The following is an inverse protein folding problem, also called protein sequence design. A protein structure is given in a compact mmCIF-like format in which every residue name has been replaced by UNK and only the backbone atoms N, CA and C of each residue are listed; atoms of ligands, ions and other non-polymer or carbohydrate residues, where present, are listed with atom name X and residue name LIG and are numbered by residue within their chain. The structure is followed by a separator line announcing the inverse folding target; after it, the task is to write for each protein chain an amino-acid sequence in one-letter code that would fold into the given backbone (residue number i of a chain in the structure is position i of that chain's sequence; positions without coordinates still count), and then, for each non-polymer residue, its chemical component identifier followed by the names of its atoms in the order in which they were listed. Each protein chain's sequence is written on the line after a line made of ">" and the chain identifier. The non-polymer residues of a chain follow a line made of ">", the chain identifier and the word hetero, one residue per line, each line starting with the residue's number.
data_IF_505152268209
#
_entry.id   IF_505152268209
#
_cell.length_a   1.000
_cell.length_b   1.000
_cell.length_c   1.000
_cell.angle_alpha   90.00
_cell.angle_beta   90.00
_cell.angle_gamma   90.00
#
_symmetry.space_group_name_H-M   'P 1'
#
loop_
_entity.id
_entity.type
_entity.pdbx_description
1 polymer ?
#
# COMPACT_ATOMS: atom_id res chain seq x y z
N UNK A 1 9.25 8.32 -32.23
CA UNK A 1 10.46 7.19 -31.17
C UNK A 1 10.38 8.47 -29.98
N UNK A 2 9.24 8.50 -29.07
CA UNK A 2 8.76 9.20 -27.75
C UNK A 2 10.14 8.00 -26.92
N UNK A 3 11.09 8.73 -26.17
CA UNK A 3 11.93 8.04 -25.62
C UNK A 3 10.80 8.31 -24.29
N UNK A 4 10.67 7.01 -23.80
CA UNK A 4 9.96 7.08 -22.20
C UNK A 4 10.83 6.89 -20.85
N UNK A 5 10.91 8.25 -20.52
CA UNK A 5 11.63 8.31 -19.46
C UNK A 5 11.41 7.41 -18.27
N UNK A 6 12.07 6.78 -17.45
CA UNK A 6 12.08 5.74 -16.65
C UNK A 6 11.21 6.30 -15.64
N UNK A 7 10.37 5.79 -15.47
CA UNK A 7 9.02 6.47 -14.19
C UNK A 7 10.30 5.98 -12.81
N UNK A 8 9.28 7.26 -12.18
CA UNK A 8 9.87 7.03 -10.37
C UNK A 8 9.77 5.33 -9.93
N UNK A 9 9.99 5.06 -8.59
CA UNK A 9 10.18 3.34 -8.25
C UNK A 9 8.38 3.53 -7.97
N UNK A 10 7.45 4.40 -7.55
CA UNK A 10 6.14 4.41 -7.34
C UNK A 10 4.77 3.92 -8.82
N UNK A 11 5.76 4.20 -9.93
CA UNK A 11 5.05 4.02 -11.26
C UNK A 11 5.56 2.80 -12.15
N UNK A 12 6.86 2.18 -11.65
CA UNK A 12 8.22 1.41 -12.24
C UNK A 12 6.91 -0.07 -12.45
N UNK A 13 5.89 -0.65 -12.19
CA UNK A 13 5.58 -1.85 -12.16
C UNK A 13 4.53 -1.68 -13.36
N UNK A 14 3.66 -0.47 -13.40
CA UNK A 14 2.29 -0.67 -14.50
C UNK A 14 2.95 -0.31 -15.95
N UNK A 15 4.46 0.53 -15.75
CA UNK A 15 5.55 0.95 -16.86
C UNK A 15 5.82 -0.35 -17.30
N UNK A 16 6.56 -1.21 -16.74
CA UNK A 16 6.89 -2.32 -17.24
C UNK A 16 5.82 -3.83 -17.70
N UNK A 17 4.93 -3.40 -16.87
CA UNK A 17 3.89 -3.97 -17.32
C UNK A 17 3.16 -3.65 -18.96
N UNK A 18 2.97 -2.53 -19.08
CA UNK A 18 2.68 -1.74 -20.74
C UNK A 18 3.87 -2.30 -21.49
N UNK A 19 4.96 -2.28 -21.24
CA UNK A 19 6.59 -3.14 -21.85
C UNK A 19 6.38 -4.36 -22.36
N UNK A 20 5.77 -4.89 -21.50
CA UNK A 20 5.94 -6.72 -21.67
C UNK A 20 4.86 -6.93 -22.71
N UNK A 21 3.70 -6.18 -22.28
CA UNK A 21 2.42 -6.16 -23.27
C UNK A 21 2.76 -6.05 -24.95
N UNK A 22 3.34 -4.89 -24.69
CA UNK A 22 3.83 -4.33 -26.12
C UNK A 22 4.68 -5.08 -26.85
N UNK A 23 6.04 -5.66 -25.94
CA UNK A 23 6.97 -6.72 -26.68
C UNK A 23 6.00 -7.76 -27.37
N UNK A 24 5.28 -8.80 -26.45
CA UNK A 24 4.26 -9.72 -26.95
C UNK A 24 4.05 -9.11 -28.17
N UNK A 25 3.08 -8.17 -28.22
CA UNK A 25 2.49 -7.89 -29.93
C UNK A 25 3.10 -7.27 -30.58
N UNK A 26 4.61 -7.11 -30.55
CA UNK A 26 5.28 -6.63 -31.59
C UNK A 26 6.46 -7.28 -31.97
N UNK A 27 6.31 -8.83 -30.95
CA UNK A 27 7.15 -9.89 -31.30
C UNK A 27 7.14 -10.40 -32.82
N UNK A 28 8.28 -10.75 -33.11
CA UNK A 28 8.87 -10.97 -34.94
C UNK A 28 9.07 -12.63 -34.88
N UNK A 29 9.79 -12.97 -34.19
CA UNK A 29 10.03 -14.93 -33.83
C UNK A 29 8.48 -14.89 -32.49
N UNK A 30 7.64 -16.38 -32.56
CA UNK A 30 7.29 -16.70 -31.82
C UNK A 30 7.82 -17.72 -30.30
N UNK A 31 9.16 -17.28 -30.50
CA UNK A 31 10.09 -17.97 -29.63
C UNK A 31 9.61 -16.49 -28.59
N UNK A 32 10.29 -15.19 -29.35
CA UNK A 32 10.14 -14.27 -28.44
C UNK A 32 8.99 -13.97 -27.81
N UNK A 33 7.92 -14.11 -28.26
CA UNK A 33 6.47 -13.37 -27.87
C UNK A 33 5.96 -14.85 -26.80
N UNK A 34 6.38 -16.23 -26.97
CA UNK A 34 6.68 -17.11 -25.35
C UNK A 34 7.34 -17.03 -23.98
N UNK A 35 8.60 -16.19 -24.66
CA UNK A 35 9.74 -15.60 -23.68
C UNK A 35 8.83 -14.26 -22.84
N UNK A 36 8.58 -13.24 -23.80
CA UNK A 36 7.86 -12.14 -23.07
C UNK A 36 6.55 -12.05 -22.39
N UNK A 37 5.46 -13.60 -22.71
CA UNK A 37 4.21 -13.96 -22.00
C UNK A 37 4.67 -14.73 -20.83
N UNK A 38 5.95 -15.44 -20.48
CA UNK A 38 6.52 -16.33 -19.69
C UNK A 38 7.05 -15.20 -18.92
N UNK A 39 7.55 -13.51 -18.53
CA UNK A 39 7.75 -12.92 -18.17
C UNK A 39 6.84 -12.05 -17.52
N UNK A 40 5.63 -11.74 -18.42
CA UNK A 40 4.29 -11.03 -17.81
C UNK A 40 4.21 -11.99 -17.01
N UNK A 41 3.49 -13.28 -17.20
CA UNK A 41 3.02 -13.89 -16.26
C UNK A 41 3.78 -14.19 -14.45
N UNK A 42 4.67 -14.22 -14.98
CA UNK A 42 5.74 -14.14 -13.87
C UNK A 42 5.81 -12.65 -12.61
N UNK A 43 5.62 -11.99 -13.61
CA UNK A 43 5.70 -10.45 -13.34
C UNK A 43 4.64 -9.75 -12.20
N UNK A 44 3.52 -10.54 -13.18
CA UNK A 44 2.33 -10.02 -12.44
C UNK A 44 1.84 -11.33 -11.42
N UNK A 45 2.27 -12.35 -11.33
CA UNK A 45 2.26 -13.27 -10.20
C UNK A 45 3.12 -12.61 -8.81
N UNK A 46 4.18 -12.24 -9.18
CA UNK A 46 5.13 -11.75 -8.32
C UNK A 46 5.03 -10.23 -8.22
N UNK A 47 4.24 -9.30 -8.73
CA UNK A 47 4.07 -7.81 -8.63
C UNK A 47 4.45 -7.29 -7.27
N UNK A 48 3.87 -7.41 -5.89
CA UNK A 48 3.98 -6.79 -4.72
C UNK A 48 5.60 -7.08 -4.22
N UNK A 49 5.71 -8.92 -4.65
CA UNK A 49 7.07 -9.20 -4.22
C UNK A 49 8.47 -8.02 -4.94
N UNK A 50 8.43 -8.02 -6.05
CA UNK A 50 9.18 -7.58 -7.05
C UNK A 50 8.97 -5.55 -6.92
N UNK A 51 7.57 -5.20 -6.17
CA UNK A 51 7.72 -3.71 -6.36
C UNK A 51 7.58 -3.04 -4.10
N UNK A 52 7.13 -4.05 -3.48
CA UNK A 52 7.59 -3.72 -2.18
C UNK A 52 8.66 -4.35 -1.69
N UNK A 53 8.78 -5.68 -1.80
CA UNK A 53 9.57 -6.51 -1.08
C UNK A 53 11.05 -5.92 -2.22
N UNK A 54 11.29 -5.57 -2.90
CA UNK A 54 13.10 -4.97 -3.61
C UNK A 54 12.91 -3.57 -2.60
N UNK A 55 11.99 -2.95 -1.84
CA UNK A 55 12.29 -1.87 -0.91
C UNK A 55 11.79 -2.30 0.68
N UNK A 56 12.28 -3.51 1.09
CA UNK A 56 12.47 -3.74 2.26
C UNK A 56 10.89 -4.29 3.03
N UNK A 57 9.87 -4.55 1.74
CA UNK A 57 8.12 -4.93 2.68
C UNK A 57 8.57 -6.76 2.90
N UNK A 58 7.77 -6.76 3.60
CA UNK A 58 7.62 -7.91 4.14
C UNK A 58 6.29 -8.73 2.93
N UNK A 59 6.73 -9.51 2.31
CA UNK A 59 5.43 -9.10 1.01
C UNK A 59 4.43 -10.50 1.23
N UNK A 60 5.00 -11.80 2.18
CA UNK A 60 3.84 -12.31 2.25
C UNK A 60 2.65 -12.39 2.78
N UNK A 61 1.28 -13.29 2.87
CA UNK A 61 0.04 -12.93 2.91
C UNK A 61 0.17 -12.39 5.10
N UNK A 62 0.61 -13.62 5.38
CA UNK A 62 0.61 -13.13 6.67
C UNK A 62 1.45 -11.89 7.00
N UNK A 63 1.97 -11.35 6.54
CA UNK A 63 2.63 -9.99 6.80
C UNK A 63 2.10 -8.72 6.14
N UNK A 64 0.88 -9.00 5.62
CA UNK A 64 0.19 -7.99 4.87
C UNK A 64 -0.90 -7.30 5.94
N UNK A 65 -0.58 -5.85 6.63
CA UNK A 65 -1.67 -5.84 7.21
C UNK A 65 -3.45 -5.53 7.29
N UNK A 66 -3.53 -5.27 5.64
CA UNK A 66 -4.75 -5.42 5.14
C UNK A 66 -4.34 -6.34 3.42
N UNK A 67 -4.93 -7.18 3.09
CA UNK A 67 -4.66 -8.04 2.03
C UNK A 67 -5.83 -8.15 1.33
N UNK A 68 -5.87 -7.60 0.03
CA UNK A 68 -6.52 -7.96 -0.60
C UNK A 68 -8.16 -7.23 -0.24
N UNK A 69 -8.28 -6.31 0.67
CA UNK A 69 -8.84 -5.27 1.24
C UNK A 69 -9.96 -4.59 -0.27
N UNK A 70 -11.17 -4.30 -0.38
CA UNK A 70 -12.12 -4.14 -1.07
C UNK A 70 -12.25 -2.68 -0.57
N UNK A 71 -12.28 -1.77 -1.75
CA UNK A 71 -12.19 -0.38 -1.75
C UNK A 71 -14.16 -0.14 -1.82
N UNK A 72 -14.93 0.64 -1.05
CA UNK A 72 -16.15 0.86 -0.91
C UNK A 72 -16.66 1.70 -2.11
N UNK A 73 -17.87 2.14 -2.83
CA UNK A 73 -18.38 3.05 -3.49
C UNK A 73 -18.53 4.37 -2.05
N UNK A 74 -19.04 3.89 -0.70
CA UNK A 74 -19.28 5.01 0.09
C UNK A 74 -17.62 5.89 0.62
N UNK A 75 -16.38 4.89 0.04
CA UNK A 75 -15.56 5.62 0.78
C UNK A 75 -14.71 6.54 0.00
N UNK A 76 -15.75 7.12 -1.16
CA UNK A 76 -15.15 8.17 -2.60
C UNK A 76 -15.94 9.36 -1.61
N UNK A 77 -14.85 10.61 -2.01
CA UNK A 77 -15.53 11.53 -1.60
C UNK A 77 -16.38 12.47 -2.78
N UNK A 78 -18.08 12.64 -2.72
CA UNK A 78 -18.39 13.33 -3.18
C UNK A 78 -17.97 15.14 -3.52
N UNK A 79 -17.79 15.51 -4.77
CA UNK A 79 -17.41 16.78 -5.11
C UNK A 79 -18.95 16.61 -5.77
N UNK A 80 -19.83 17.77 -5.07
CA UNK A 80 -20.78 18.69 -5.07
C UNK A 80 -20.22 19.81 -5.92
N UNK A 81 -20.46 19.91 -7.63
CA UNK A 81 -20.22 21.26 -8.06
C UNK A 81 -21.48 22.52 -7.14
N UNK A 82 -20.61 23.07 -6.13
CA UNK A 82 -21.17 24.11 -6.15
C UNK A 82 -21.91 25.26 -7.06
N UNK A 83 -23.12 24.82 -7.52
CA UNK A 83 -24.15 25.81 -8.30
C UNK A 83 -23.92 27.35 -7.81
N UNK A 84 -23.11 28.38 -8.30
CA UNK A 84 -22.95 29.42 -8.28
C UNK A 84 -23.77 30.29 -8.36
N UNK A 85 -24.58 30.09 -7.34
CA UNK A 85 -25.68 31.22 -7.22
C UNK A 85 -26.82 30.98 -6.93
N UNK A 86 -27.46 29.84 -6.80
CA UNK A 86 -28.78 29.46 -6.79
C UNK A 86 -28.60 28.88 -5.24
N UNK A 87 -29.57 29.72 -4.55
CA UNK A 87 -30.18 29.60 -2.72
C UNK A 87 -31.70 28.84 -2.81
N UNK A 88 -31.44 27.45 -3.29
CA UNK A 88 -32.47 26.46 -3.32
C UNK A 88 -33.02 26.93 -1.94
N UNK A 89 -34.57 27.29 -1.41
CA UNK A 89 -34.76 27.01 -0.39
C UNK A 89 -35.12 25.47 0.25
N UNK A 90 -35.36 24.97 1.37
CA UNK A 90 -35.51 23.50 1.80
C UNK A 90 -37.00 22.81 0.79
N UNK A 91 -37.61 23.70 1.21
CA UNK A 91 -39.21 23.97 0.53
C UNK A 91 -39.20 23.57 -0.86
N UNK A 92 -38.26 23.72 -1.66
CA UNK A 92 -38.22 23.07 -2.85
C UNK A 92 -37.86 21.50 -2.94
N UNK A 93 -36.89 21.01 -2.47
CA UNK A 93 -36.51 19.80 -2.17
C UNK A 93 -37.50 18.85 -2.11
N UNK A 94 -38.39 19.07 -2.14
CA UNK A 94 -39.81 18.16 -1.81
C UNK A 94 -40.45 17.60 -2.24
N UNK A 95 -40.72 18.20 -4.17
CA UNK A 95 -41.30 18.72 -4.85
C UNK A 95 -40.33 18.64 -6.57
N UNK A 96 -39.96 17.63 -6.13
CA UNK A 96 -39.55 17.38 -7.89
C UNK A 96 -39.29 15.95 -7.68
N UNK A 97 -40.50 15.40 -7.86
CA UNK A 97 -40.72 13.88 -8.44
C UNK A 97 -41.00 14.07 -10.05
N UNK A 98 -40.28 14.68 -10.47
CA UNK A 98 -41.20 15.35 -12.29
C UNK A 98 -39.32 16.14 -12.76
N UNK A 99 -39.47 15.12 -13.69
CA UNK A 99 -38.13 15.51 -14.91
C UNK A 99 -37.37 16.40 -15.31
N UNK A 100 -35.84 16.37 -14.75
CA UNK A 100 -34.75 16.25 -15.60
C UNK A 100 -34.21 15.79 -15.26
N UNK A 101 -33.66 14.79 -16.35
CA UNK A 101 -32.28 14.15 -15.51
C UNK A 101 -31.05 14.97 -16.38
N UNK A 102 -30.04 15.53 -15.67
CA UNK A 102 -28.85 15.69 -15.78
C UNK A 102 -28.33 14.49 -16.24
N UNK A 103 -27.88 14.01 -17.53
CA UNK A 103 -27.03 13.05 -17.90
C UNK A 103 -26.49 11.95 -16.78
N UNK A 104 -27.22 10.79 -16.45
CA UNK A 104 -26.17 10.12 -15.45
C UNK A 104 -24.47 10.09 -15.48
N UNK A 105 -23.98 10.26 -16.77
CA UNK A 105 -22.48 10.76 -16.51
C UNK A 105 -22.41 11.83 -15.68
N UNK A 106 -23.09 13.07 -15.37
CA UNK A 106 -23.04 13.99 -14.81
C UNK A 106 -23.03 13.70 -13.09
N UNK A 107 -23.60 13.00 -12.97
CA UNK A 107 -23.68 12.58 -11.38
C UNK A 107 -22.58 11.55 -10.96
N UNK A 108 -22.31 11.07 -12.16
CA UNK A 108 -21.07 9.68 -11.69
C UNK A 108 -19.61 9.95 -11.80
N UNK A 109 -19.54 11.41 -12.47
CA UNK A 109 -18.35 12.63 -12.32
C UNK A 109 -17.98 13.13 -11.36
N UNK A 110 -19.64 13.32 -10.24
CA UNK A 110 -19.06 13.97 -8.51
C UNK A 110 -18.33 13.18 -7.72
N UNK A 111 -18.13 11.99 -8.10
CA UNK A 111 -17.32 11.16 -7.30
C UNK A 111 -15.87 10.75 -7.96
N UNK A 112 -15.02 11.56 -7.29
CA UNK A 112 -13.66 11.60 -7.63
C UNK A 112 -12.70 10.96 -7.23
N UNK A 113 -12.63 10.25 -6.03
CA UNK A 113 -11.55 9.31 -5.42
C UNK A 113 -11.56 9.02 -4.39
N UNK A 114 -11.15 7.98 -3.83
CA UNK A 114 -11.56 8.01 -1.93
C UNK A 114 -11.08 9.08 -1.58
N UNK A 115 -11.66 9.10 -0.35
CA UNK A 115 -11.36 10.22 0.27
C UNK A 115 -9.81 10.02 1.06
N UNK A 116 -9.17 11.22 1.28
CA UNK A 116 -8.04 11.02 1.89
C UNK A 116 -7.77 10.50 3.19
N UNK A 117 -8.77 11.11 4.11
CA UNK A 117 -8.69 10.39 5.18
C UNK A 117 -8.54 8.99 5.20
N UNK A 118 -9.21 8.29 4.67
CA UNK A 118 -9.16 6.38 4.27
C UNK A 118 -7.86 5.85 4.22
N UNK A 119 -6.96 6.61 3.68
CA UNK A 119 -5.57 6.37 3.88
C UNK A 119 -4.64 6.23 5.15
N UNK A 120 -4.92 6.97 5.85
CA UNK A 120 -4.88 6.92 7.55
C UNK A 120 -5.27 5.78 8.04
N UNK A 121 -7.28 6.05 7.72
CA UNK A 121 -7.38 4.35 8.22
C UNK A 121 -6.79 3.16 7.83
N UNK A 122 -6.74 3.18 6.78
CA UNK A 122 -5.99 1.76 6.06
C UNK A 122 -4.53 1.89 6.74
N UNK A 123 -3.86 2.91 6.91
CA UNK A 123 -2.82 3.10 7.30
C UNK A 123 -2.53 2.20 8.75
N UNK A 124 -3.44 2.71 9.76
CA UNK A 124 -3.98 2.55 10.97
C UNK A 124 -4.06 0.88 11.24
N UNK A 125 -5.43 0.21 10.39
CA UNK A 125 -5.20 -1.01 10.42
C UNK A 125 -4.53 -1.95 10.19
N UNK A 126 -3.47 -1.59 9.00
CA UNK A 126 -2.16 -1.93 8.66
C UNK A 126 -1.50 -2.05 9.73
N UNK A 127 -1.01 -0.68 10.65
CA UNK A 127 0.24 -1.14 11.69
C UNK A 127 -0.53 -2.03 12.70
N UNK A 128 -2.06 -1.84 13.04
CA UNK A 128 -2.34 -2.99 14.36
C UNK A 128 -1.91 -4.40 13.99
N UNK A 129 -2.51 -4.52 12.35
CA UNK A 129 -2.26 -6.16 12.21
C UNK A 129 -0.42 -6.13 12.15
N UNK A 130 0.05 -5.36 11.74
CA UNK A 130 1.93 -5.32 11.96
C UNK A 130 2.25 -5.82 13.17
N UNK A 131 1.63 -5.17 14.02
CA UNK A 131 2.01 -5.77 15.61
C UNK A 131 1.78 -7.05 15.92
N UNK A 132 0.07 -7.08 15.80
CA UNK A 132 -0.02 -9.06 15.90
C UNK A 132 0.39 -9.90 15.19
N UNK A 133 0.86 -9.77 14.50
CA UNK A 133 1.71 -10.54 13.34
C UNK A 133 2.93 -10.62 13.98
N UNK A 134 3.55 -10.28 14.38
CA UNK A 134 4.66 -10.38 15.62
C UNK A 134 4.30 -11.44 16.27
N UNK A 135 3.23 -11.41 16.68
CA UNK A 135 3.23 -12.93 17.96
C UNK A 135 2.65 -14.10 17.89
N UNK A 136 2.50 -14.17 16.24
CA UNK A 136 1.54 -15.34 15.96
C UNK A 136 2.59 -16.40 15.82
N UNK A 137 4.01 -16.42 16.16
CA UNK A 137 4.64 -18.18 16.05
C UNK A 137 5.25 -17.31 17.63
N UNK A 138 5.19 -16.61 18.85
CA UNK A 138 5.01 -16.54 20.29
C UNK A 138 4.63 -17.55 20.97
N UNK A 139 5.33 -18.00 21.98
CA UNK A 139 4.11 -18.42 23.28
C UNK A 139 3.24 -17.67 23.65
N UNK A 140 1.87 -18.21 24.36
CA UNK A 140 0.63 -17.83 24.56
C UNK A 140 0.92 -16.41 25.50
N UNK A 141 1.20 -16.20 26.81
CA UNK A 141 1.61 -15.47 27.34
C UNK A 141 2.28 -13.72 26.80
N UNK A 142 3.25 -14.12 25.72
CA UNK A 142 4.12 -13.19 24.38
C UNK A 142 3.27 -12.96 23.89
N UNK A 143 2.19 -13.91 23.07
CA UNK A 143 1.43 -13.36 22.24
C UNK A 143 0.06 -12.62 22.38
N UNK A 144 -0.49 -12.73 23.87
CA UNK A 144 -1.41 -12.09 24.44
C UNK A 144 -0.46 -10.31 24.56
N UNK A 145 0.96 -10.18 25.05
CA UNK A 145 1.24 -9.01 24.78
C UNK A 145 1.00 -8.07 23.81
N UNK A 146 1.45 -8.97 22.74
CA UNK A 146 1.25 -8.20 21.29
C UNK A 146 -0.08 -7.66 21.14
N UNK A 147 -0.98 -8.49 21.28
CA UNK A 147 -2.00 -8.11 21.16
C UNK A 147 -2.90 -7.13 21.82
N UNK A 148 -2.52 -6.79 22.96
CA UNK A 148 -2.42 -5.86 24.54
C UNK A 148 -1.78 -4.38 23.92
N UNK A 149 -0.80 -4.89 22.85
CA UNK A 149 0.50 -3.50 22.16
C UNK A 149 -0.57 -2.84 21.80
N UNK A 150 -1.69 -2.77 20.93
CA UNK A 150 -2.29 -2.02 20.05
C UNK A 150 -3.56 -1.94 20.72
N UNK A 151 -3.46 -1.77 21.83
CA UNK A 151 -4.93 -1.12 23.15
C UNK A 151 -4.42 -0.56 23.99
N UNK A 152 -5.07 0.22 24.75
CA UNK A 152 -4.96 1.12 25.78
C UNK A 152 -4.72 0.21 27.04
N UNK A 153 -4.05 -0.95 26.96
CA UNK A 153 -4.12 -2.23 28.27
C UNK A 153 -2.82 -1.80 28.56
N UNK A 154 -2.31 -1.45 29.48
CA UNK A 154 -0.99 -1.28 30.32
C UNK A 154 0.48 -0.72 29.16
N UNK A 155 1.19 -1.28 28.91
CA UNK A 155 2.08 -1.11 27.71
C UNK A 155 1.51 -1.19 26.44
N UNK A 156 1.33 0.08 25.81
CA UNK A 156 0.73 -0.14 24.47
C UNK A 156 1.45 0.97 23.34
N UNK A 157 1.55 1.10 21.91
CA UNK A 157 1.75 2.18 21.17
C UNK A 157 0.65 3.15 21.01
N UNK A 158 1.09 4.49 20.83
CA UNK A 158 0.62 5.69 20.52
C UNK A 158 1.00 6.48 18.94
N UNK A 159 0.51 6.29 17.90
CA UNK A 159 0.49 7.54 17.00
C UNK A 159 0.89 8.95 17.58
N UNK A 160 2.49 9.42 17.33
CA UNK A 160 2.65 10.63 17.50
C UNK A 160 2.83 11.24 16.46
N UNK A 161 3.17 10.75 14.87
CA UNK A 161 3.17 11.89 13.54
C UNK A 161 2.60 11.01 13.01
N UNK A 162 2.08 11.10 11.76
CA UNK A 162 1.56 10.51 10.42
C UNK A 162 2.40 11.58 9.27
N UNK A 163 2.85 11.02 8.02
CA UNK A 163 2.95 11.87 7.21
C UNK A 163 2.50 10.90 5.92
N UNK A 164 1.59 11.35 5.36
CA UNK A 164 1.13 10.37 3.68
C UNK A 164 1.07 11.41 2.55
N UNK A 165 1.81 10.55 1.57
CA UNK A 165 2.38 11.12 0.43
C UNK A 165 1.47 9.98 -0.30
N UNK A 166 0.45 10.87 -1.17
CA UNK A 166 -0.37 10.55 -1.98
C UNK A 166 0.16 10.54 -3.68
N UNK A 167 0.05 8.74 -4.28
CA UNK A 167 0.95 9.42 -5.79
C UNK A 167 -0.14 9.07 -6.68
N UNK A 168 -1.55 8.86 -6.28
CA UNK A 168 -2.25 8.99 -7.26
C UNK A 168 -3.70 8.86 -6.53
N UNK A 169 -5.04 9.23 -7.16
CA UNK A 169 -6.61 9.02 -6.80
C UNK A 169 -7.00 7.77 -7.12
N UNK A 170 -6.72 6.91 -6.17
CA UNK A 170 -7.57 5.67 -6.17
C UNK A 170 -8.82 5.76 -6.25
N UNK A 171 -9.87 5.06 -7.21
CA UNK A 171 -11.35 4.72 -6.85
C UNK A 171 -11.99 3.81 -7.26
N UNK A 172 -13.73 3.85 -6.65
CA UNK A 172 -14.25 2.31 -6.38
C UNK A 172 -13.83 2.11 -7.94
N UNK A 173 -14.43 0.66 -8.62
CA UNK A 173 -14.05 -0.29 -8.01
C UNK A 173 -12.32 -0.80 -7.50
N UNK A 174 -11.73 -1.14 -7.18
CA UNK A 174 -10.45 -1.69 -6.65
C UNK A 174 -9.87 -2.67 -5.12
N UNK A 175 -8.57 -2.79 -5.09
CA UNK A 175 -8.44 -3.97 -4.09
C UNK A 175 -7.04 -3.36 -3.53
N UNK A 176 -7.09 -2.96 -2.50
CA UNK A 176 -5.31 -2.81 -2.18
C UNK A 176 -4.92 -3.57 -0.89
N UNK A 177 -3.73 -3.50 -0.93
CA UNK A 177 -2.52 -4.62 -0.20
C UNK A 177 -2.13 -3.40 0.60
N UNK A 178 -2.11 -3.57 1.80
CA UNK A 178 -0.94 -2.67 3.22
C UNK A 178 -0.01 -3.54 3.47
N UNK A 179 0.98 -2.97 3.49
CA UNK A 179 2.19 -3.36 3.93
C UNK A 179 2.94 -2.05 4.99
N UNK A 180 3.55 -3.15 5.96
CA UNK A 180 4.35 -1.90 6.29
C UNK A 180 5.98 -2.61 7.24
N UNK A 181 6.84 -1.87 7.52
CA UNK A 181 7.93 -2.29 7.65
C UNK A 181 8.15 -1.33 8.62
N UNK A 182 9.84 -2.12 9.32
CA UNK A 182 10.14 -0.76 10.34
C UNK A 182 11.32 -0.30 9.18
N UNK A 183 11.75 0.76 9.53
CA UNK A 183 12.83 2.02 8.47
C UNK A 183 14.27 1.85 9.48
N UNK A 184 13.93 1.75 10.59
CA UNK A 184 15.60 1.70 11.42
C UNK A 184 15.59 0.51 12.66
N UNK A 185 16.84 -0.03 12.78
CA UNK A 185 17.11 -1.27 13.90
C UNK A 185 16.30 -0.38 15.83
N UNK A 186 15.19 -1.25 16.07
CA UNK A 186 14.79 -0.83 17.16
C UNK A 186 16.10 -1.56 18.31
N UNK A 187 16.43 -0.41 19.46
CA UNK A 187 16.91 -0.98 21.06
C UNK A 187 16.63 -0.45 21.83
N UNK A 188 16.83 -1.80 22.58
CA UNK A 188 16.27 -1.68 24.30
C UNK A 188 15.37 -0.49 24.84
N UNK A 189 16.21 0.79 24.50
CA UNK A 189 16.14 2.17 24.66
C UNK A 189 15.04 2.69 24.14
N UNK A 190 14.72 2.37 22.65
CA UNK A 190 13.96 2.93 21.98
C UNK A 190 12.50 2.82 22.39
N UNK A 191 12.26 4.36 22.24
CA UNK A 191 10.66 5.01 22.78
C UNK A 191 9.75 5.18 21.22
N UNK A 192 10.62 5.81 20.38
CA UNK A 192 9.45 5.47 19.09
C UNK A 192 9.84 4.51 18.06
N UNK A 193 9.19 4.09 17.14
CA UNK A 193 9.44 3.05 16.24
C UNK A 193 9.38 3.86 15.07
N UNK A 194 9.82 4.38 14.06
CA UNK A 194 9.62 5.01 12.62
C UNK A 194 9.47 3.87 11.75
N UNK A 195 8.12 3.62 11.22
CA UNK A 195 7.27 3.10 10.64
C UNK A 195 7.02 3.10 9.06
N UNK A 196 6.91 2.48 8.22
CA UNK A 196 6.59 2.50 6.73
C UNK A 196 5.59 1.86 6.61
N UNK A 197 4.67 2.25 5.65
CA UNK A 197 3.26 1.71 5.08
C UNK A 197 3.42 2.14 3.79
N UNK A 198 2.97 0.71 2.95
CA UNK A 198 2.92 1.15 1.83
C UNK A 198 1.75 0.42 1.11
N UNK A 199 0.47 1.55 0.70
CA UNK A 199 -0.71 1.21 0.14
C UNK A 199 -0.78 0.27 -1.27
N UNK A 200 -0.78 -0.40 -1.49
CA UNK A 200 -0.39 -1.04 -3.11
C UNK A 200 -2.43 -0.98 -3.38
N UNK A 201 -2.35 -0.50 -4.83
CA UNK A 201 -3.88 -0.86 -5.73
C UNK A 201 -3.23 -1.74 -6.57
N UNK A 202 -4.48 -3.04 -6.32
CA UNK A 202 -4.43 -4.39 -6.98
C UNK A 202 -4.77 -4.11 -8.61
N UNK A 203 -5.72 -3.05 -8.83
CA UNK A 203 -6.21 -2.64 -10.71
C UNK A 203 -5.38 -2.10 -11.09
N UNK A 204 -4.52 -0.78 -10.49
CA UNK A 204 -3.54 0.32 -11.13
C UNK A 204 -1.78 -0.44 -11.10
N UNK A 205 -1.68 -1.79 -10.34
CA UNK A 205 -0.33 -2.79 -9.59
C UNK A 205 0.73 -1.54 -9.33
N UNK A 206 0.71 -1.04 -8.77
CA UNK A 206 1.70 0.28 -8.45
C UNK A 206 0.95 0.95 -6.92
N UNK A 207 2.20 1.53 -6.07
CA UNK A 207 1.97 2.41 -5.20
C UNK A 207 0.79 3.61 -4.73
N UNK A 208 0.11 3.04 -3.99
CA UNK A 208 -1.01 4.50 -3.98
C UNK A 208 -0.91 5.46 -3.39
N UNK A 209 -0.81 5.08 -2.13
CA UNK A 209 0.32 6.12 -1.24
C UNK A 209 1.11 5.55 -0.37
N UNK A 210 2.27 6.05 0.48
CA UNK A 210 2.90 5.92 1.20
C UNK A 210 2.70 6.66 2.64
N UNK A 211 2.65 6.32 3.94
CA UNK A 211 2.25 6.32 5.33
C UNK A 211 3.85 6.04 6.09
N UNK A 212 4.27 7.43 6.36
CA UNK A 212 5.62 7.52 7.17
C UNK A 212 4.99 7.69 8.25
N UNK A 213 5.04 7.27 9.61
CA UNK A 213 4.67 6.90 10.99
C UNK A 213 5.82 6.94 11.95
N UNK A 214 5.82 7.82 12.92
CA UNK A 214 6.30 7.63 14.68
C UNK A 214 5.53 7.13 15.32
N UNK A 215 5.64 6.31 16.07
CA UNK A 215 4.59 4.98 16.98
C UNK A 215 5.39 5.17 18.04
N UNK A 216 5.15 6.03 19.21
CA UNK A 216 5.59 5.99 20.37
C UNK A 216 5.24 5.33 21.45
N UNK A 217 6.06 4.35 22.27
CA UNK A 217 6.17 3.26 23.66
C UNK A 217 5.01 4.08 24.49
N UNK A 218 3.70 4.12 25.03
CA UNK A 218 3.43 4.55 26.69
C UNK A 218 2.79 3.37 27.30
N UNK A 219 3.30 3.62 28.71
CA UNK A 219 2.56 3.21 29.69
C UNK A 219 1.10 3.55 29.94
N UNK A 220 -0.05 3.12 29.71
CA UNK A 220 -1.32 3.50 30.04
C UNK A 220 -1.58 3.70 31.37
N UNK A 221 -0.99 2.09 31.88
CA UNK A 221 -1.69 2.28 33.41
C UNK A 221 -0.68 3.48 34.74
N UNK A 222 0.58 3.87 34.06
CA UNK A 222 1.28 5.08 34.82
C UNK A 222 1.04 5.84 33.91
N UNK A 223 0.78 6.36 32.70
CA UNK A 223 0.43 7.62 31.74
C UNK A 223 1.79 8.42 31.42
N UNK A 224 3.09 7.29 30.88
CA UNK A 224 4.03 8.11 30.39
C UNK A 224 4.65 7.15 29.52
N UNK A 225 5.58 8.03 28.79
CA UNK A 225 6.54 7.63 28.24
C UNK A 225 7.38 6.28 28.64
N UNK A 226 7.34 5.26 27.77
CA UNK A 226 7.90 3.79 28.15
C UNK A 226 8.98 3.17 26.96
N UNK A 227 9.01 1.78 27.28
CA UNK A 227 10.09 1.15 26.13
C UNK A 227 9.65 -0.13 25.81
N UNK A 228 9.86 -0.66 25.15
CA UNK A 228 9.49 -1.93 24.57
C UNK A 228 10.09 -3.24 25.43
N UNK A 229 9.38 -4.01 25.51
CA UNK A 229 10.01 -5.13 26.36
C UNK A 229 11.13 -5.95 25.82
N UNK A 230 12.06 -6.65 26.21
CA UNK A 230 13.32 -7.18 25.85
C UNK A 230 12.96 -8.43 24.71
N UNK A 231 11.75 -8.97 24.77
CA UNK A 231 11.20 -10.25 23.74
C UNK A 231 10.86 -9.54 22.49
N UNK A 232 10.15 -8.28 22.43
CA UNK A 232 9.32 -7.01 21.63
C UNK A 232 10.56 -6.71 21.11
N UNK A 233 11.99 -5.81 21.29
CA UNK A 233 12.61 -5.37 21.31
C UNK A 233 13.61 -6.69 19.56
N UNK A 234 13.88 -8.01 20.47
CA UNK A 234 14.71 -8.57 19.86
C UNK A 234 13.73 -9.64 18.41
N UNK A 235 12.46 -9.67 19.12
CA UNK A 235 11.24 -10.34 17.74
C UNK A 235 11.32 -8.82 16.62
N UNK A 236 11.17 -7.92 17.07
CA UNK A 236 11.65 -6.84 16.08
C UNK A 236 12.87 -6.90 15.00
N UNK A 237 13.67 -6.52 16.05
CA UNK A 237 15.28 -7.22 15.05
C UNK A 237 15.59 -8.21 14.23
N UNK A 238 14.78 -9.02 14.80
CA UNK A 238 14.75 -10.44 13.84
C UNK A 238 13.54 -9.91 12.64
N UNK A 239 12.81 -9.29 13.04
CA UNK A 239 11.96 -8.47 11.63
C UNK A 239 12.22 -8.07 10.68
N UNK A 240 13.24 -6.98 11.06
CA UNK A 240 14.46 -5.71 10.70
C UNK A 240 15.03 -6.82 9.59
N UNK A 241 15.96 -7.93 10.12
CA UNK A 241 16.97 -8.84 9.18
C UNK A 241 16.16 -9.37 8.29
N UNK A 242 15.00 -10.16 8.37
CA UNK A 242 14.22 -10.55 7.36
C UNK A 242 13.67 -9.59 6.13
N UNK A 243 13.29 -8.18 6.87
CA UNK A 243 13.02 -7.24 5.60
C UNK A 243 14.62 -6.72 4.83
N UNK A 244 15.71 -6.98 5.44
CA UNK A 244 16.35 -6.35 4.73
C UNK A 244 17.18 -7.94 3.72
N UNK A 245 16.72 -8.87 4.32
CA UNK A 245 16.94 -10.31 3.30
C UNK A 245 16.28 -10.25 1.94
N UNK A 246 15.21 -9.91 2.37
CA UNK A 246 14.03 -9.56 1.56
C UNK A 246 14.26 -8.33 0.48
N UNK A 247 14.75 -7.51 1.11
CA UNK A 247 15.22 -6.27 0.12
C UNK A 247 16.02 -6.93 -1.45
N UNK A 248 16.93 -7.41 -0.03
CA UNK A 248 18.28 -7.80 -1.36
C UNK A 248 17.75 -9.04 -2.15
N UNK A 249 17.12 -9.81 -1.62
CA UNK A 249 16.41 -10.84 -3.04
C UNK A 249 15.79 -10.09 -3.96
N UNK A 250 14.74 -9.56 -3.90
CA UNK A 250 13.67 -8.94 -4.68
C UNK A 250 14.50 -7.80 -5.45
N UNK A 251 15.36 -7.15 -4.91
CA UNK A 251 16.64 -6.30 -5.54
C UNK A 251 17.37 -7.14 -7.07
N UNK A 252 17.52 -8.51 -6.19
CA UNK A 252 18.21 -9.24 -7.60
C UNK A 252 17.32 -9.47 -8.50
N UNK A 253 16.19 -10.36 -8.02
CA UNK A 253 15.16 -10.73 -8.85
C UNK A 253 14.45 -9.24 -9.88
N UNK A 254 14.18 -8.32 -8.99
CA UNK A 254 14.06 -7.31 -9.83
C UNK A 254 14.92 -6.80 -11.35
N UNK A 255 16.44 -7.05 -10.98
CA UNK A 255 17.26 -6.64 -12.00
C UNK A 255 17.25 -7.28 -12.76
N UNK A 256 16.62 -8.98 -12.73
CA UNK A 256 17.39 -10.21 -13.63
C UNK A 256 15.56 -9.95 -14.80
N UNK A 257 14.60 -9.09 -14.21
CA UNK A 257 13.60 -9.30 -14.73
C UNK A 257 13.67 -7.94 -16.09
N UNK A 258 14.28 -7.15 -15.35
CA UNK A 258 14.51 -5.86 -16.21
C UNK A 258 15.26 -5.95 -17.09
N UNK A 259 16.57 -6.58 -17.16
CA UNK A 259 17.87 -7.45 -17.97
C UNK A 259 16.96 -8.11 -18.97
N UNK A 260 15.81 -9.37 -18.57
CA UNK A 260 15.34 -9.39 -19.65
C UNK A 260 14.55 -8.87 -20.35
N UNK A 261 13.79 -7.97 -20.15
CA UNK A 261 12.66 -7.04 -21.29
C UNK A 261 13.75 -6.20 -21.73
N UNK A 262 15.16 -6.08 -21.42
CA UNK A 262 15.49 -4.99 -21.98
C UNK A 262 16.32 -6.35 -23.18
N UNK A 263 16.57 -7.19 -22.80
CA UNK A 263 17.24 -8.42 -23.98
C UNK A 263 16.22 -8.51 -24.69
N UNK A 264 14.69 -8.99 -24.61
CA UNK A 264 13.26 -9.23 -25.39
C UNK A 264 13.40 -7.53 -26.25
N UNK A 265 13.62 -6.46 -25.54
CA UNK A 265 13.65 -5.42 -26.19
C UNK A 265 14.75 -4.90 -27.90
N UNK A 266 15.72 -5.50 -27.21
CA UNK A 266 16.88 -5.57 -28.16
C UNK A 266 16.71 -6.50 -29.26
N UNK A 267 16.30 -7.84 -29.31
CA UNK A 267 15.64 -8.37 -30.26
C UNK A 267 14.86 -8.27 -30.96
N UNK A 268 13.71 -7.12 -30.65
CA UNK A 268 12.43 -6.76 -31.54
C UNK A 268 12.94 -5.74 -32.32
N UNK A 269 13.74 -4.44 -31.45
CA UNK A 269 14.36 -3.64 -32.88
C UNK A 269 14.99 -3.91 -33.85
#
# INVERSE_FOLDING_TARGET
>A
MTSLRQPRHDGFQSYRHARLQHLRSSARSPRSAEEADQLLRRTDAQWIQLLAGSQGFLTEPKWRGLDNHQLFWGDMVRFQPAIAGTSVPPSAMMRANSVVTPNRTAWLQAHSHINNVLYNRYAEAGRVQFFRNQGQDSAAEEKKEWEDLVTPRGLGVILKTITTEFKFPMKFPDRIHVLYKLTELPTYDTTSLNLEACILSDQHRRVAARCIDETAMYDYTAGKKSVLKPFMVEKLQQTFAMQEKARIAFQGEAKQVIAAVEKLEAQVR
#
